data_IF_190169297725
#
_entry.id   IF_190169297725
#
_cell.length_a   1.000
_cell.length_b   1.000
_cell.length_c   1.000
_cell.angle_alpha   90.00
_cell.angle_beta   90.00
_cell.angle_gamma   90.00
#
_symmetry.space_group_name_H-M   'P 1'
#
loop_
_entity.id
_entity.type
_entity.pdbx_description
1 polymer ?
#
# COMPACT_ATOMS: atom_id res chain seq x y z
N UNK A 1 13.33 -29.32 -88.16
CA UNK A 1 12.16 -29.97 -87.33
C UNK A 1 12.61 -30.98 -86.31
N UNK A 2 11.85 -30.69 -84.80
CA UNK A 2 11.85 -32.18 -84.07
C UNK A 2 12.05 -30.72 -82.18
N UNK A 3 11.07 -30.10 -81.93
CA UNK A 3 11.03 -29.51 -80.79
C UNK A 3 10.82 -30.42 -79.58
N UNK A 4 12.01 -30.98 -79.10
CA UNK A 4 11.97 -31.81 -77.57
C UNK A 4 10.41 -31.29 -76.65
N UNK A 5 9.63 -31.55 -76.70
CA UNK A 5 8.21 -31.76 -75.11
C UNK A 5 9.36 -32.14 -74.26
N UNK A 6 9.26 -31.81 -73.41
CA UNK A 6 9.39 -32.13 -72.07
C UNK A 6 7.92 -32.41 -71.19
N UNK A 7 7.38 -33.55 -71.12
CA UNK A 7 6.32 -34.05 -70.19
C UNK A 7 5.74 -33.21 -69.13
N UNK A 8 4.50 -33.06 -69.18
CA UNK A 8 3.34 -32.11 -68.12
C UNK A 8 3.23 -33.12 -67.17
N UNK A 9 4.22 -33.63 -65.80
CA UNK A 9 4.33 -33.97 -65.06
C UNK A 9 3.75 -32.85 -63.93
N UNK A 10 2.06 -33.00 -64.04
CA UNK A 10 1.44 -32.72 -62.61
C UNK A 10 1.94 -32.31 -61.68
N UNK A 11 1.74 -30.73 -61.51
CA UNK A 11 1.78 -29.83 -60.56
C UNK A 11 0.36 -30.27 -59.85
N UNK A 12 0.52 -31.24 -58.72
CA UNK A 12 -0.30 -31.83 -57.69
C UNK A 12 0.15 -30.85 -56.41
N UNK A 13 -0.28 -29.61 -56.51
CA UNK A 13 -0.20 -28.76 -54.87
C UNK A 13 -1.16 -29.55 -54.09
N UNK A 14 -0.99 -30.44 -53.10
CA UNK A 14 -1.84 -30.92 -52.50
C UNK A 14 -2.43 -29.63 -51.58
N UNK A 15 -3.65 -29.12 -51.71
CA UNK A 15 -3.91 -28.32 -50.54
C UNK A 15 -3.71 -28.02 -49.16
N UNK A 16 -2.66 -27.74 -48.63
CA UNK A 16 -1.99 -27.43 -47.78
C UNK A 16 -3.39 -27.17 -47.01
N UNK A 17 -4.28 -27.77 -45.83
CA UNK A 17 -5.34 -27.32 -44.79
C UNK A 17 -4.24 -26.07 -44.45
N UNK A 18 -4.66 -25.03 -45.29
CA UNK A 18 -4.19 -23.78 -44.17
C UNK A 18 -5.51 -23.65 -43.55
N UNK A 19 -5.46 -24.04 -42.72
CA UNK A 19 -5.95 -23.34 -41.20
C UNK A 19 -6.48 -22.14 -41.60
N UNK A 20 -7.45 -21.81 -42.23
CA UNK A 20 -7.84 -20.14 -42.14
C UNK A 20 -7.83 -19.80 -40.91
N UNK A 21 -7.12 -18.54 -41.21
CA UNK A 21 -6.45 -17.98 -39.81
C UNK A 21 -7.85 -16.82 -40.00
N UNK A 22 -8.97 -17.44 -39.22
CA UNK A 22 -9.98 -16.73 -39.00
C UNK A 22 -9.48 -16.01 -37.48
N UNK A 23 -9.46 -14.87 -37.83
CA UNK A 23 -8.94 -14.11 -36.61
C UNK A 23 -10.64 -14.38 -35.66
N UNK A 24 -10.14 -15.06 -34.62
CA UNK A 24 -11.20 -15.12 -33.38
C UNK A 24 -11.35 -13.90 -33.36
N UNK A 25 -13.60 -13.90 -33.51
CA UNK A 25 -14.28 -13.15 -33.23
C UNK A 25 -14.03 -12.15 -31.99
N UNK A 26 -13.72 -11.19 -31.85
CA UNK A 26 -13.63 -10.05 -31.03
C UNK A 26 -14.32 -10.74 -29.90
N UNK A 27 -15.55 -10.96 -29.95
CA UNK A 27 -16.58 -11.08 -28.87
C UNK A 27 -16.40 -12.39 -28.33
N UNK A 28 -15.70 -13.22 -28.92
CA UNK A 28 -15.06 -14.58 -28.33
C UNK A 28 -13.87 -14.74 -27.15
N UNK A 29 -13.52 -13.32 -27.05
CA UNK A 29 -12.04 -13.50 -26.31
C UNK A 29 -12.15 -13.23 -24.71
N UNK A 30 -13.23 -12.52 -24.21
CA UNK A 30 -13.59 -11.91 -22.99
C UNK A 30 -13.66 -13.50 -21.44
N UNK A 31 -12.45 -14.36 -21.70
CA UNK A 31 -12.35 -14.88 -20.78
C UNK A 31 -12.50 -13.94 -18.71
N UNK A 32 -13.29 -14.63 -18.47
CA UNK A 32 -13.30 -14.27 -16.73
C UNK A 32 -12.29 -13.42 -16.26
N UNK A 33 -11.39 -14.03 -16.26
CA UNK A 33 -9.57 -13.26 -16.11
C UNK A 33 -9.17 -12.55 -16.61
N UNK A 34 -9.35 -12.49 -17.92
CA UNK A 34 -8.88 -11.45 -18.93
C UNK A 34 -9.65 -10.31 -18.87
N UNK A 35 -10.88 -10.29 -18.45
CA UNK A 35 -11.63 -8.59 -18.27
C UNK A 35 -11.08 -8.16 -17.02
N UNK A 36 -10.76 -8.85 -15.61
CA UNK A 36 -10.50 -8.03 -14.55
C UNK A 36 -9.16 -7.69 -14.90
N UNK A 37 -8.18 -7.93 -15.71
CA UNK A 37 -6.94 -7.23 -15.91
C UNK A 37 -7.06 -6.25 -16.68
N UNK A 38 -7.92 -6.05 -17.60
CA UNK A 38 -8.35 -5.45 -18.88
C UNK A 38 -9.23 -3.90 -17.92
N UNK A 39 -9.77 -4.47 -17.07
CA UNK A 39 -10.78 -3.36 -16.44
C UNK A 39 -10.04 -2.85 -15.13
N UNK A 40 -8.86 -3.75 -14.32
CA UNK A 40 -7.67 -2.95 -13.71
C UNK A 40 -6.72 -2.34 -14.05
N UNK A 41 -6.40 -2.71 -15.31
CA UNK A 41 -5.43 -1.78 -16.38
C UNK A 41 -6.46 -0.27 -16.57
N UNK A 42 -7.56 -0.15 -16.64
CA UNK A 42 -8.40 0.88 -17.21
C UNK A 42 -8.52 1.79 -15.81
N UNK A 43 -8.85 1.27 -14.90
CA UNK A 43 -8.70 1.67 -13.10
C UNK A 43 -7.28 2.08 -13.27
N UNK A 44 -6.30 1.84 -13.56
CA UNK A 44 -5.10 2.14 -13.28
C UNK A 44 -4.65 3.30 -14.14
N UNK A 45 -5.17 3.00 -15.03
CA UNK A 45 -5.00 4.64 -16.33
C UNK A 45 -5.80 5.99 -15.85
N UNK A 46 -7.05 5.66 -15.51
CA UNK A 46 -8.13 6.82 -14.41
C UNK A 46 -6.87 7.32 -13.19
N UNK A 47 -6.10 6.49 -12.70
CA UNK A 47 -6.14 7.05 -11.39
C UNK A 47 -4.26 7.63 -11.59
N UNK A 48 -3.40 7.06 -12.40
CA UNK A 48 -2.49 7.23 -12.14
C UNK A 48 -1.93 8.43 -13.65
N UNK A 49 -2.78 8.30 -14.92
CA UNK A 49 -3.25 8.62 -16.39
C UNK A 49 -2.43 8.02 -17.11
N UNK A 50 -2.91 7.89 -18.18
CA UNK A 50 -2.18 7.54 -19.75
C UNK A 50 -0.57 7.38 -19.98
N UNK A 51 -0.31 8.64 -19.70
CA UNK A 51 1.49 8.83 -19.66
C UNK A 51 1.63 7.77 -19.03
N UNK A 52 1.87 8.46 -17.75
CA UNK A 52 2.62 7.32 -16.75
C UNK A 52 2.24 6.43 -16.77
N UNK A 53 1.31 5.53 -16.61
CA UNK A 53 0.86 4.03 -16.82
C UNK A 53 1.95 3.52 -18.24
N UNK A 54 1.59 4.41 -19.14
CA UNK A 54 2.20 3.75 -20.09
C UNK A 54 3.65 3.70 -19.89
N UNK A 55 4.67 4.66 -19.20
CA UNK A 55 5.88 4.82 -18.81
C UNK A 55 6.29 3.49 -18.03
N UNK A 56 5.52 3.21 -17.01
CA UNK A 56 5.69 2.05 -15.98
C UNK A 56 5.69 0.61 -16.64
N UNK A 57 4.59 0.79 -17.79
CA UNK A 57 4.57 -0.60 -18.33
C UNK A 57 6.02 -0.52 -19.96
N UNK A 58 6.33 0.02 -19.90
CA UNK A 58 7.80 0.34 -20.87
C UNK A 58 6.81 0.65 -22.11
N UNK A 59 5.23 0.93 -22.27
CA UNK A 59 5.26 0.86 -23.74
C UNK A 59 4.53 2.19 -24.16
N UNK A 60 4.24 2.22 -25.57
CA UNK A 60 3.56 3.61 -25.67
C UNK A 60 2.02 3.59 -25.47
N UNK A 61 1.76 5.52 -25.27
CA UNK A 61 0.39 5.34 -25.07
C UNK A 61 -0.75 4.87 -25.79
N UNK A 62 -0.13 4.85 -26.91
CA UNK A 62 -1.10 3.77 -28.26
C UNK A 62 -1.15 2.36 -27.50
N UNK A 63 -0.45 1.77 -27.57
CA UNK A 63 -0.21 0.38 -27.04
C UNK A 63 -0.90 0.10 -25.96
N UNK A 64 -1.02 1.23 -24.76
CA UNK A 64 -1.81 0.94 -23.75
C UNK A 64 -3.31 0.90 -24.31
N UNK A 65 -3.63 1.54 -24.86
CA UNK A 65 -5.15 1.63 -25.51
C UNK A 65 -5.66 0.85 -26.05
N UNK A 66 -4.69 -0.12 -26.71
CA UNK A 66 -4.86 -1.65 -27.57
C UNK A 66 -5.21 -2.50 -26.21
N UNK A 67 -4.44 -2.62 -25.04
CA UNK A 67 -4.57 -3.04 -24.21
C UNK A 67 -5.66 -2.86 -23.28
N UNK A 68 -6.18 -1.69 -22.98
CA UNK A 68 -7.55 -1.62 -22.61
C UNK A 68 -8.64 -1.36 -23.43
N UNK A 69 -8.45 -1.47 -24.72
CA UNK A 69 -9.76 -2.02 -25.52
C UNK A 69 -9.98 -3.46 -25.89
N UNK A 70 -9.27 -4.39 -24.81
CA UNK A 70 -9.08 -5.70 -25.43
C UNK A 70 -8.61 -6.05 -26.84
N UNK A 71 -7.65 -5.31 -27.37
CA UNK A 71 -7.27 -5.34 -29.11
C UNK A 71 -5.83 -5.90 -28.53
N UNK A 72 -5.50 -5.68 -27.48
CA UNK A 72 -4.15 -6.85 -27.28
C UNK A 72 -4.45 -7.50 -25.55
N UNK A 73 -4.38 -9.04 -25.19
CA UNK A 73 -4.10 -8.83 -23.96
C UNK A 73 -3.25 -8.29 -23.12
N UNK A 74 -3.84 -8.65 -21.90
CA UNK A 74 -3.12 -8.22 -20.61
C UNK A 74 -1.83 -8.73 -19.80
N UNK A 75 -0.40 -9.02 -19.84
CA UNK A 75 0.47 -9.97 -19.38
C UNK A 75 0.54 -9.91 -17.90
N UNK A 76 0.96 -10.80 -17.24
CA UNK A 76 1.07 -11.15 -15.89
C UNK A 76 1.97 -9.45 -15.79
N UNK A 77 3.12 -9.29 -16.09
CA UNK A 77 4.10 -7.94 -16.05
C UNK A 77 3.54 -7.09 -15.97
N UNK A 78 2.42 -6.81 -17.19
CA UNK A 78 0.92 -5.59 -16.99
C UNK A 78 0.54 -5.53 -15.68
N UNK A 79 0.31 -6.75 -15.43
CA UNK A 79 -0.58 -5.64 -14.01
C UNK A 79 0.27 -6.10 -12.96
N UNK A 80 1.94 -6.39 -12.91
CA UNK A 80 2.31 -6.11 -11.80
C UNK A 80 3.35 -4.85 -11.96
N UNK A 81 3.59 -4.40 -13.15
CA UNK A 81 3.57 -2.93 -13.48
C UNK A 81 2.93 -1.84 -12.95
N UNK A 82 1.64 -2.34 -13.18
CA UNK A 82 0.38 -1.27 -12.99
C UNK A 82 0.25 -1.40 -11.45
N UNK A 83 -0.06 -2.52 -11.00
CA UNK A 83 0.21 -2.21 -9.19
C UNK A 83 1.30 -1.24 -8.51
N UNK A 84 2.61 -1.48 -9.03
CA UNK A 84 3.67 -1.05 -8.37
C UNK A 84 3.38 0.83 -8.39
N UNK A 85 2.95 1.18 -9.69
CA UNK A 85 2.84 2.56 -9.71
C UNK A 85 1.32 3.10 -9.37
N UNK A 86 0.53 2.64 -8.83
CA UNK A 86 -0.08 2.40 -7.66
C UNK A 86 0.01 2.51 -6.72
N UNK A 87 0.60 1.79 -5.96
CA UNK A 87 1.25 1.96 -4.84
C UNK A 87 1.84 3.00 -4.50
N UNK A 88 3.22 3.51 -4.93
CA UNK A 88 3.86 4.70 -5.39
C UNK A 88 2.84 6.16 -5.48
N UNK A 89 1.62 5.82 -6.29
CA UNK A 89 1.29 6.80 -5.70
C UNK A 89 0.10 7.01 -4.57
N UNK A 90 -0.23 5.90 -4.61
CA UNK A 90 -1.04 5.88 -2.75
C UNK A 90 0.06 6.07 -1.69
N UNK A 91 1.64 6.07 -1.37
CA UNK A 91 2.44 6.97 -1.08
C UNK A 91 2.37 7.87 -0.84
N UNK A 92 2.31 8.57 -2.13
CA UNK A 92 2.17 9.80 -2.07
C UNK A 92 1.39 10.71 -1.47
N UNK A 93 -0.08 10.11 -1.94
CA UNK A 93 -1.22 10.41 -0.78
C UNK A 93 -0.86 10.35 0.46
N UNK A 94 -0.83 9.23 0.99
CA UNK A 94 -0.72 8.92 2.27
C UNK A 94 0.42 10.31 2.71
N UNK A 95 1.51 10.70 2.54
CA UNK A 95 2.27 11.65 2.86
C UNK A 95 1.59 13.01 2.32
N UNK A 96 1.07 13.10 1.42
CA UNK A 96 0.33 14.56 1.27
C UNK A 96 -0.90 14.51 2.60
N UNK A 97 -1.69 13.92 3.23
CA UNK A 97 -2.69 13.60 3.69
C UNK A 97 -2.08 13.11 5.30
N UNK A 98 -0.81 13.10 5.76
CA UNK A 98 -0.21 13.17 6.88
C UNK A 98 0.57 14.43 7.13
N UNK A 99 1.01 15.48 5.50
CA UNK A 99 1.41 17.03 6.04
C UNK A 99 -0.05 17.86 6.10
N UNK A 100 -1.20 17.35 5.79
CA UNK A 100 -2.90 17.91 6.19
C UNK A 100 -3.17 18.12 7.34
N UNK A 101 -2.80 16.62 7.67
CA UNK A 101 -3.07 16.02 9.36
C UNK A 101 -1.97 16.84 10.24
N UNK A 102 -0.91 17.05 10.20
CA UNK A 102 0.25 18.23 10.72
C UNK A 102 -0.56 19.32 10.52
N UNK A 103 -0.89 19.86 9.65
CA UNK A 103 -1.12 21.61 9.57
C UNK A 103 -2.66 21.52 10.88
N UNK A 104 -3.43 20.46 11.10
CA UNK A 104 -4.93 20.76 11.67
C UNK A 104 -4.32 20.11 13.52
N UNK A 105 -3.52 19.33 13.58
CA UNK A 105 -3.02 18.96 15.06
C UNK A 105 -1.05 19.10 14.55
N UNK A 106 -0.82 20.57 14.88
CA UNK A 106 1.01 20.89 14.74
C UNK A 106 1.44 20.68 15.84
N UNK A 107 0.99 20.06 16.95
CA UNK A 107 1.37 19.92 18.40
C UNK A 107 0.64 19.06 19.33
N UNK A 108 -0.62 17.80 19.05
CA UNK A 108 -0.91 16.94 20.40
C UNK A 108 0.43 16.10 20.56
N UNK A 109 1.55 16.40 19.76
CA UNK A 109 2.39 15.43 20.64
C UNK A 109 3.15 16.07 21.39
N UNK A 110 3.21 17.92 21.42
CA UNK A 110 4.25 18.39 22.49
C UNK A 110 3.01 18.82 23.80
N UNK A 111 1.71 18.78 23.54
CA UNK A 111 0.77 19.47 25.01
C UNK A 111 0.14 18.19 25.19
N UNK A 112 0.29 16.86 24.89
CA UNK A 112 -0.72 15.92 25.20
C UNK A 112 0.51 14.86 25.95
N UNK A 113 1.99 15.07 25.60
CA UNK A 113 3.16 14.27 26.22
C UNK A 113 4.03 15.49 27.23
N UNK A 114 3.88 17.01 27.25
CA UNK A 114 4.69 17.51 28.27
C UNK A 114 3.87 17.73 29.31
N UNK A 115 2.57 17.64 28.68
CA UNK A 115 1.82 18.06 30.36
C UNK A 115 1.65 16.89 31.33
N UNK A 116 1.80 15.60 30.84
CA UNK A 116 1.97 14.11 31.99
C UNK A 116 2.92 14.41 32.50
N UNK A 117 4.29 14.81 31.73
CA UNK A 117 5.70 14.61 32.23
C UNK A 117 5.56 15.75 33.26
N UNK A 118 5.60 16.73 32.76
CA UNK A 118 5.63 18.24 34.37
C UNK A 118 4.15 17.63 35.30
N UNK A 119 3.39 16.81 35.51
CA UNK A 119 2.40 16.45 36.53
C UNK A 119 3.29 15.67 37.06
N UNK A 120 4.04 14.14 36.66
CA UNK A 120 4.44 13.53 36.94
C UNK A 120 6.04 13.44 37.76
N UNK A 121 6.20 14.33 37.53
CA UNK A 121 7.83 15.04 38.33
C UNK A 121 7.24 15.71 39.35
N UNK A 122 6.13 16.01 39.79
CA UNK A 122 5.46 16.68 40.59
C UNK A 122 4.90 15.61 41.76
N UNK A 123 4.33 14.63 41.41
CA UNK A 123 3.93 13.48 42.03
C UNK A 123 5.13 12.59 42.29
N UNK A 124 6.18 12.67 41.54
CA UNK A 124 6.98 11.72 42.22
C UNK A 124 8.08 12.64 43.19
N UNK A 125 8.06 14.06 43.29
CA UNK A 125 8.65 15.16 44.08
C UNK A 125 7.83 14.75 45.86
N UNK A 126 6.57 14.86 45.54
CA UNK A 126 5.98 14.55 46.31
C UNK A 126 6.35 13.13 47.13
N UNK A 127 5.85 11.94 45.98
CA UNK A 127 6.28 11.10 46.54
C UNK A 127 7.79 10.54 47.55
N UNK A 128 9.05 11.18 46.96
CA UNK A 128 9.88 11.24 47.86
C UNK A 128 9.88 12.72 49.33
N UNK A 129 9.03 13.05 49.31
CA UNK A 129 8.83 13.86 50.35
C UNK A 129 8.17 12.88 51.34
N UNK A 130 7.15 12.01 50.82
CA UNK A 130 6.46 11.17 51.67
C UNK A 130 7.29 10.42 52.47
N UNK A 131 8.02 9.81 51.50
CA UNK A 131 9.19 8.75 51.74
C UNK A 131 10.24 8.95 53.11
N UNK A 132 10.63 10.62 52.85
CA UNK A 132 11.64 11.09 53.75
C UNK A 132 10.91 11.56 55.43
N UNK A 133 9.28 12.11 54.87
CA UNK A 133 8.90 12.81 56.26
C UNK A 133 7.82 12.55 56.81
N UNK A 134 7.47 11.34 55.78
CA UNK A 134 5.74 10.78 56.68
C UNK A 134 6.19 9.46 57.69
N UNK A 135 6.69 10.07 58.50
CA UNK A 135 6.73 9.08 59.74
C UNK A 135 5.76 8.64 60.78
N UNK A 136 4.71 9.45 60.90
CA UNK A 136 3.89 9.05 62.49
C UNK A 136 2.88 9.06 61.92
N UNK A 137 1.94 8.35 60.93
CA UNK A 137 0.52 7.57 60.81
C UNK A 137 0.29 6.14 60.42
N UNK A 138 0.83 5.43 61.39
CA UNK A 138 0.53 4.14 61.57
C UNK A 138 -0.96 4.03 62.29
N UNK A 139 -2.01 4.25 61.38
CA UNK A 139 -3.15 4.46 62.26
C UNK A 139 -3.64 2.78 61.54
N UNK A 140 -4.58 2.34 62.83
CA UNK A 140 -4.44 0.77 62.30
C UNK A 140 -5.93 1.14 61.91
N UNK A 141 -5.95 0.98 60.51
CA UNK A 141 -6.88 0.79 59.61
C UNK A 141 -6.80 0.55 58.22
N UNK A 142 -8.07 0.35 57.21
CA UNK A 142 -7.63 0.36 56.16
C UNK A 142 -7.39 1.72 54.96
N UNK A 143 -7.00 2.43 56.30
CA UNK A 143 -6.00 3.31 54.90
C UNK A 143 -4.91 3.32 54.74
N UNK A 144 -4.69 2.99 53.68
CA UNK A 144 -3.49 2.80 52.73
C UNK A 144 -2.40 4.24 53.14
N UNK A 145 -1.40 3.26 54.36
CA UNK A 145 0.01 4.16 54.42
C UNK A 145 0.38 5.44 53.33
N UNK A 146 0.59 6.15 53.83
CA UNK A 146 1.42 7.41 53.25
C UNK A 146 1.87 7.07 52.01
N UNK A 147 3.24 5.69 52.57
CA UNK A 147 4.14 5.01 51.61
C UNK A 147 3.73 4.07 50.39
N UNK A 148 2.00 3.65 51.05
CA UNK A 148 1.85 2.56 50.06
C UNK A 148 1.28 3.26 48.63
N UNK A 149 0.57 4.74 49.45
CA UNK A 149 -0.20 5.55 47.88
C UNK A 149 1.15 6.04 47.25
N UNK A 150 2.03 6.77 47.82
CA UNK A 150 3.58 6.94 47.32
C UNK A 150 3.95 5.78 46.11
N UNK A 151 3.96 4.34 46.77
CA UNK A 151 4.66 3.34 46.08
C UNK A 151 3.58 3.04 44.79
N UNK A 152 2.35 3.58 44.79
CA UNK A 152 1.19 2.86 43.75
C UNK A 152 1.14 4.49 43.13
N UNK A 153 1.57 5.77 43.09
CA UNK A 153 1.55 6.45 42.56
C UNK A 153 2.87 6.60 41.86
N UNK A 154 3.56 5.90 41.90
CA UNK A 154 5.07 5.79 41.20
C UNK A 154 4.79 4.73 40.08
N UNK A 155 4.14 3.30 40.48
CA UNK A 155 3.77 2.82 39.37
C UNK A 155 2.77 3.42 37.95
N UNK A 156 2.05 3.80 38.60
CA UNK A 156 1.28 4.82 37.73
C UNK A 156 2.26 5.85 36.40
N UNK A 157 2.90 6.58 37.30
CA UNK A 157 4.10 7.22 36.73
C UNK A 157 4.83 6.61 35.89
N UNK A 158 5.03 5.19 36.28
CA UNK A 158 5.75 4.41 35.02
C UNK A 158 5.10 4.17 34.14
N UNK A 159 3.69 3.40 34.43
CA UNK A 159 2.83 3.06 33.32
C UNK A 159 2.65 4.07 32.20
N UNK A 160 2.70 5.43 32.49
CA UNK A 160 2.44 6.40 31.44
C UNK A 160 3.53 7.17 30.99
N UNK A 161 4.72 7.08 31.84
CA UNK A 161 5.95 7.49 31.18
C UNK A 161 6.23 6.18 29.74
N UNK A 162 6.63 6.40 28.64
CA UNK A 162 7.13 5.51 27.62
C UNK A 162 8.37 5.45 27.86
N UNK A 163 8.82 3.94 27.95
CA UNK A 163 10.36 3.35 28.37
C UNK A 163 11.34 4.08 27.69
N UNK A 164 11.80 5.22 27.92
CA UNK A 164 12.91 5.69 27.19
C UNK A 164 13.70 4.25 27.58
N UNK A 165 14.34 4.44 26.02
CA UNK A 165 15.28 3.20 25.70
C UNK A 165 16.82 3.78 26.28
N UNK A 166 17.30 3.06 27.11
CA UNK A 166 18.53 3.23 27.93
C UNK A 166 19.34 2.87 26.74
#
# INVERSE_FOLDING_TARGET
MMISAAPLEARQSHPSSQDTNCSQKREQRGMPVEMVRIMGLDTAAQLLGKGRLADELCITVRALNYKIDAGRGVSDADVVAAARGLEERAERFLAHAQKLRAVIAPAAADTVTAAPLGQASIVLAHCDHVERFAYERQGNGLDASPHMLAAAARKLVQAILPKTIQ
#
